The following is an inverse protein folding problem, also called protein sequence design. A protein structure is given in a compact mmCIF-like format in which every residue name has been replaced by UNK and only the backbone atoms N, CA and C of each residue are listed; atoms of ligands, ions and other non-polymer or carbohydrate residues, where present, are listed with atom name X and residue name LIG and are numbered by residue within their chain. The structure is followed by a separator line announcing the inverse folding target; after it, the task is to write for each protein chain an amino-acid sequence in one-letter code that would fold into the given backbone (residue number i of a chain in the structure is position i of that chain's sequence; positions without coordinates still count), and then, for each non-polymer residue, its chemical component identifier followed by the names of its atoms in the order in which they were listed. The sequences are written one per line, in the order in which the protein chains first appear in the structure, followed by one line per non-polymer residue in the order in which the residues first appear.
data_IF_779338897783
#
_entry.id   IF_779338897783
#
_cell.length_a   1.000
_cell.length_b   1.000
_cell.length_c   1.000
_cell.angle_alpha   90.00
_cell.angle_beta   90.00
_cell.angle_gamma   90.00
#
_symmetry.space_group_name_H-M   'P 1'
#
loop_
_entity.id
_entity.type
_entity.pdbx_description
1 polymer ?
#
# COMPACT_ATOMS: atom_id res chain seq x y z
N UNK A 1 -12.50 -13.60 1.88
CA UNK A 1 -13.35 -12.96 2.54
C UNK A 1 -14.16 -12.86 0.90
N UNK A 2 -15.85 -12.97 1.44
CA UNK A 2 -16.64 -12.61 0.18
C UNK A 2 -17.02 -11.56 0.02
N UNK A 3 -17.17 -10.40 0.47
CA UNK A 3 -17.45 -8.96 0.35
C UNK A 3 -16.60 -7.74 -0.02
N UNK A 4 -15.00 -8.32 -0.34
CA UNK A 4 -13.69 -7.17 -0.83
C UNK A 4 -12.97 -8.11 -1.64
N UNK A 5 -13.16 -9.25 -1.80
CA UNK A 5 -12.49 -10.21 -2.91
C UNK A 5 -11.46 -9.99 -2.33
N UNK A 6 -10.45 -9.71 -1.08
CA UNK A 6 -9.26 -9.85 -0.83
C UNK A 6 -9.07 -10.98 0.31
N UNK A 7 -8.10 -11.74 0.85
CA UNK A 7 -7.51 -12.31 1.98
C UNK A 7 -7.02 -11.53 2.87
N UNK A 8 -7.30 -10.28 3.08
CA UNK A 8 -6.06 -9.12 3.56
C UNK A 8 -7.39 -8.18 3.83
N UNK A 9 -8.34 -8.13 4.31
CA UNK A 9 -9.72 -6.69 4.07
C UNK A 9 -9.27 -5.22 4.78
N UNK A 10 -8.74 -5.59 5.94
CA UNK A 10 -8.44 -4.72 6.67
C UNK A 10 -6.41 -4.89 7.27
N UNK A 11 -6.36 -3.47 7.12
CA UNK A 11 -4.59 -3.59 7.03
C UNK A 11 -4.27 -2.32 8.14
N UNK A 12 -3.47 -2.67 9.06
CA UNK A 12 -2.89 -1.39 10.14
C UNK A 12 -1.91 -0.71 10.63
N UNK A 13 -2.03 0.43 9.82
CA UNK A 13 -0.55 1.51 9.78
C UNK A 13 0.02 1.52 10.95
N UNK A 14 1.53 0.93 10.83
CA UNK A 14 2.31 0.73 11.84
C UNK A 14 3.23 1.62 11.82
N UNK A 15 3.68 2.08 11.29
CA UNK A 15 4.63 3.48 10.29
C UNK A 15 4.76 4.07 9.22
N UNK A 16 4.40 5.59 9.12
CA UNK A 16 5.01 6.34 8.57
C UNK A 16 6.04 7.43 8.51
N UNK A 17 7.09 7.92 7.24
CA UNK A 17 7.74 8.84 7.28
C UNK A 17 7.72 9.97 6.85
N UNK A 18 6.33 10.28 6.74
CA UNK A 18 5.06 11.35 6.04
C UNK A 18 4.73 11.81 7.69
N UNK A 19 4.60 13.29 7.65
CA UNK A 19 3.77 13.78 8.93
C UNK A 19 2.44 14.36 7.83
N UNK A 20 1.03 13.12 8.41
CA UNK A 20 -0.40 13.44 7.46
C UNK A 20 -0.99 12.98 8.28
N UNK A 21 -1.76 13.22 8.58
CA UNK A 21 -3.16 13.01 9.24
C UNK A 21 -3.60 11.07 8.78
N UNK A 22 -3.54 11.26 7.19
CA UNK A 22 -3.76 9.99 6.63
C UNK A 22 -2.96 8.86 6.79
N UNK A 23 -2.07 9.10 6.96
CA UNK A 23 -0.88 8.18 6.58
C UNK A 23 0.08 8.37 8.45
N UNK A 24 -0.86 8.33 9.99
CA UNK A 24 -0.69 8.23 11.05
C UNK A 24 -0.60 6.67 11.44
N UNK A 25 0.18 5.91 12.10
CA UNK A 25 0.48 5.57 12.50
C UNK A 25 -1.02 4.66 12.93
N UNK A 26 -1.34 3.74 13.46
CA UNK A 26 -3.01 3.37 14.21
C UNK A 26 -4.26 3.78 13.27
N UNK A 27 -4.51 4.46 12.23
CA UNK A 27 -5.18 4.40 10.99
C UNK A 27 -5.25 3.04 10.59
N UNK A 28 -6.83 2.27 10.25
CA UNK A 28 -7.01 1.46 9.52
C UNK A 28 -7.17 1.85 7.68
N UNK A 29 -7.07 0.95 7.02
CA UNK A 29 -7.14 0.74 5.54
C UNK A 29 -8.10 -0.18 5.17
N UNK A 30 -9.40 -0.20 4.75
CA UNK A 30 -10.07 -0.87 3.90
C UNK A 30 -9.64 -1.48 2.36
N UNK A 31 -9.40 -2.54 2.39
CA UNK A 31 -8.78 -2.90 0.83
C UNK A 31 -10.23 -3.76 0.18
N UNK A 32 -10.61 -2.86 -1.09
CA UNK A 32 -11.03 -4.03 -1.98
C UNK A 32 -10.44 -4.21 -2.97
N UNK A 33 -10.53 -5.38 -3.77
CA UNK A 33 -9.99 -6.16 -4.88
C UNK A 33 -11.19 -6.86 -5.74
N UNK A 34 -12.27 -6.05 -6.07
CA UNK A 34 -13.19 -6.55 -7.08
C UNK A 34 -12.54 -6.94 -8.41
N UNK A 35 -13.06 -7.71 -9.36
CA UNK A 35 -12.62 -8.50 -10.25
C UNK A 35 -12.99 -7.23 -11.50
N UNK A 36 -14.50 -6.48 -11.20
CA UNK A 36 -15.43 -5.39 -12.20
C UNK A 36 -14.25 -4.11 -11.93
N UNK A 37 -13.57 -4.09 -10.20
CA UNK A 37 -13.02 -3.00 -10.35
C UNK A 37 -11.48 -2.81 -11.42
N UNK A 38 -11.93 -2.10 -11.93
CA UNK A 38 -10.58 -1.25 -13.06
C UNK A 38 -9.76 -0.15 -11.99
N UNK A 39 -8.49 -0.85 -11.63
CA UNK A 39 -7.27 0.13 -11.54
C UNK A 39 -6.74 1.10 -11.65
N UNK A 40 -6.87 2.01 -11.18
CA UNK A 40 -6.58 3.49 -12.43
C UNK A 40 -5.18 4.56 -12.06
N UNK A 41 -4.88 5.37 -12.85
CA UNK A 41 -3.82 6.31 -12.08
C UNK A 41 -4.53 6.98 -11.62
N UNK A 42 -4.11 7.28 -9.95
CA UNK A 42 -4.09 7.66 -8.86
C UNK A 42 -4.33 7.10 -8.04
N UNK A 43 -5.01 5.99 -8.17
CA UNK A 43 -5.43 5.19 -6.87
C UNK A 43 -4.11 4.30 -6.10
N UNK A 44 -4.64 4.52 -4.91
CA UNK A 44 -3.74 4.24 -3.89
C UNK A 44 -4.12 2.36 -3.91
N UNK A 45 -2.86 1.70 -4.42
CA UNK A 45 -2.68 0.40 -4.11
C UNK A 45 -1.82 -0.52 -3.21
N UNK A 46 -2.54 -1.61 -2.22
CA UNK A 46 -1.58 -2.27 -1.32
C UNK A 46 -1.35 -3.32 -2.67
N UNK A 47 0.02 -3.57 -2.73
CA UNK A 47 0.78 -4.87 -3.31
C UNK A 47 1.48 -5.77 -2.93
N UNK A 48 2.03 -7.01 -2.63
CA UNK A 48 3.15 -7.50 -2.05
C UNK A 48 4.27 -7.99 -3.20
N UNK A 49 5.52 -7.76 -2.35
CA UNK A 49 6.52 -8.15 -3.42
C UNK A 49 7.04 -9.57 -3.14
N UNK A 50 7.10 -10.24 -3.72
CA UNK A 50 6.90 -12.02 -3.74
C UNK A 50 8.72 -12.06 -3.08
N UNK A 51 8.84 -13.35 -2.25
CA UNK A 51 9.88 -12.74 -1.39
C UNK A 51 10.54 -11.83 0.33
N UNK A 52 9.14 -10.87 -0.09
CA UNK A 52 9.08 -10.21 1.16
C UNK A 52 8.13 -10.31 1.70
N UNK A 53 7.89 -10.09 3.25
CA UNK A 53 6.89 -10.57 3.88
C UNK A 53 5.97 -9.26 4.48
N UNK A 54 6.58 -7.48 3.64
CA UNK A 54 5.77 -6.56 3.66
C UNK A 54 4.61 -6.31 2.53
N UNK A 55 4.24 -5.87 3.06
CA UNK A 55 3.16 -4.79 2.07
C UNK A 55 3.16 -3.45 2.49
N UNK A 56 3.26 -3.20 1.11
CA UNK A 56 3.61 -1.83 0.06
C UNK A 56 2.44 -1.16 0.11
N UNK A 57 2.31 0.58 0.17
CA UNK A 57 1.11 1.20 -0.52
C UNK A 57 1.72 2.49 -1.15
N UNK A 58 1.30 2.29 -2.00
CA UNK A 58 2.18 3.70 -3.24
C UNK A 58 0.83 3.92 -4.13
N UNK A 59 0.79 5.14 -4.64
CA UNK A 59 -0.27 5.61 -5.38
C UNK A 59 0.46 5.51 -7.08
N UNK A 60 -0.67 4.40 -7.84
CA UNK A 60 -0.24 4.07 -9.15
C UNK A 60 -0.29 5.36 -9.75
N UNK A 61 1.21 5.22 -10.55
CA UNK A 61 1.32 6.80 -11.38
C UNK A 61 1.25 6.31 -12.95
N UNK A 62 1.28 5.55 -13.30
CA UNK A 62 0.52 4.66 -14.84
C UNK A 62 0.12 3.33 -14.77
N UNK A 63 -0.73 3.10 -15.66
CA UNK A 63 -1.21 2.17 -16.22
C UNK A 63 -1.00 1.85 -17.49
N UNK A 64 -1.08 0.82 -17.89
CA UNK A 64 -0.74 0.40 -19.18
C UNK A 64 -1.86 -1.35 -19.61
N UNK A 65 -2.62 -0.95 -20.23
CA UNK A 65 -3.61 -2.11 -20.54
C UNK A 65 -3.54 -2.54 -21.88
N UNK A 66 -3.57 -3.32 -21.94
CA UNK A 66 -3.12 -4.16 -23.51
C UNK A 66 -4.34 -4.82 -24.31
N UNK A 67 -4.75 -5.04 -25.26
CA UNK A 67 -5.64 -5.58 -25.80
C UNK A 67 -6.43 -7.11 -25.61
N UNK A 68 -5.02 -7.50 -24.84
CA UNK A 68 -5.59 -8.71 -24.79
C UNK A 68 -5.84 -8.75 -23.25
N UNK A 69 -6.04 -7.79 -22.16
CA UNK A 69 -6.58 -7.89 -21.39
C UNK A 69 -5.81 -7.92 -20.13
N UNK A 70 -4.46 -7.34 -20.72
CA UNK A 70 -3.18 -7.96 -19.46
C UNK A 70 -3.02 -6.27 -19.10
N UNK A 71 -3.03 -5.89 -17.73
CA UNK A 71 -2.88 -5.05 -16.74
C UNK A 71 -1.45 -4.65 -16.36
N UNK A 72 -0.87 -3.41 -16.31
CA UNK A 72 0.68 -3.68 -16.17
C UNK A 72 0.39 -2.20 -15.33
N UNK A 73 1.19 -2.18 -13.95
CA UNK A 73 1.11 -0.92 -13.20
C UNK A 73 2.54 -0.59 -12.65
N UNK A 74 2.71 0.85 -12.74
CA UNK A 74 3.60 1.24 -11.85
C UNK A 74 3.26 2.53 -11.09
N UNK A 75 4.42 1.98 -9.94
CA UNK A 75 3.84 3.16 -8.68
C UNK A 75 4.94 3.92 -8.14
N UNK A 76 4.29 4.66 -7.38
CA UNK A 76 5.43 5.60 -6.60
C UNK A 76 5.16 5.93 -5.21
N UNK A 77 6.04 5.90 -4.27
CA UNK A 77 5.69 6.76 -2.84
C UNK A 77 5.12 8.13 -3.09
N UNK A 78 4.16 9.00 -2.62
CA UNK A 78 3.86 10.12 -2.57
C UNK A 78 5.39 10.82 -2.27
N UNK A 79 5.84 10.80 -1.42
CA UNK A 79 7.11 11.19 -0.90
C UNK A 79 8.28 11.24 -1.93
N UNK A 80 8.00 10.32 -2.14
CA UNK A 80 9.53 9.22 -2.64
C UNK A 80 9.42 10.00 -4.45
N UNK A 81 10.94 10.25 -4.41
CA UNK A 81 11.62 11.01 -5.89
C UNK A 81 11.37 10.10 -7.22
N UNK A 82 11.81 8.91 -6.71
CA UNK A 82 11.94 8.03 -7.98
C UNK A 82 10.47 7.23 -7.62
N UNK A 83 10.16 6.57 -8.64
CA UNK A 83 9.28 5.37 -8.96
C UNK A 83 9.92 4.34 -8.05
N UNK A 84 8.73 2.64 -7.94
CA UNK A 84 8.97 2.10 -7.12
C UNK A 84 9.91 0.84 -7.63
N UNK A 85 9.99 0.96 -9.34
CA UNK A 85 10.64 -0.39 -9.73
C UNK A 85 12.16 -0.75 -8.91
N UNK A 86 13.06 0.09 -8.05
CA UNK A 86 14.30 -0.36 -7.37
C UNK A 86 13.45 -1.34 -6.15
N UNK A 87 12.16 -1.26 -5.90
CA UNK A 87 11.63 -1.99 -4.93
C UNK A 87 11.21 -3.24 -5.37
N UNK A 88 10.47 -3.43 -5.87
CA UNK A 88 10.36 -4.82 -7.08
C UNK A 88 11.24 -5.91 -7.26
N UNK A 89 10.79 -7.32 -7.43
CA UNK A 89 11.64 -7.97 -7.14
C UNK A 89 12.79 -8.02 -8.89
N UNK A 90 13.83 -8.82 -8.38
CA UNK A 90 14.84 -8.50 -9.45
C UNK A 90 13.75 -9.05 -11.37
N UNK A 91 14.44 -8.36 -11.64
CA UNK A 91 13.88 -8.32 -12.93
C UNK A 91 12.56 -7.80 -13.15
N UNK A 92 11.56 -7.55 -12.39
CA UNK A 92 10.41 -7.03 -12.63
C UNK A 92 10.21 -5.34 -12.44
N UNK A 93 10.10 -4.98 -13.61
CA UNK A 93 10.15 -3.34 -13.52
C UNK A 93 8.23 -3.08 -13.95
N UNK A 94 7.62 -3.83 -13.77
CA UNK A 94 5.72 -3.41 -13.78
C UNK A 94 5.26 -4.40 -12.52
N UNK A 95 4.42 -3.88 -11.90
CA UNK A 95 3.50 -4.69 -11.23
C UNK A 95 2.52 -5.14 -11.80
N UNK A 96 1.88 -6.70 -11.85
CA UNK A 96 0.76 -7.17 -12.22
C UNK A 96 -0.37 -7.04 -11.54
N UNK A 97 -1.77 -7.78 -11.62
CA UNK A 97 -2.87 -7.84 -10.74
C UNK A 97 -2.90 -8.90 -9.87
N UNK A 98 -1.84 -9.82 -9.98
CA UNK A 98 -1.35 -10.91 -8.71
C UNK A 98 -0.38 -10.38 -7.82
N UNK A 99 0.07 -9.30 -8.18
CA UNK A 99 0.83 -8.60 -7.01
C UNK A 99 -0.04 -7.48 -6.09
N UNK A 100 -1.54 -7.26 -6.27
CA UNK A 100 -1.76 -6.32 -5.70
C UNK A 100 -2.88 -6.98 -5.24
N UNK A 101 -3.29 -6.85 -3.80
CA UNK A 101 -3.85 -7.41 -2.72
C UNK A 101 -4.97 -6.78 -2.54
N UNK A 102 -5.22 -5.25 -2.67
CA UNK A 102 -6.29 -4.35 -3.14
C UNK A 102 -6.13 -3.16 -3.34
N UNK A 103 -6.91 -2.27 -3.17
CA UNK A 103 -6.99 -0.95 -3.61
C UNK A 103 -8.12 -0.39 -2.55
N UNK A 104 -7.20 0.77 -1.97
CA UNK A 104 -7.39 1.47 -0.55
C UNK A 104 -9.37 2.32 -1.29
N UNK A 105 -10.36 1.60 -0.38
CA UNK A 105 -11.60 2.03 -0.95
C UNK A 105 -11.76 2.41 0.31
N UNK A 106 -11.59 3.07 1.62
CA UNK A 106 -12.02 3.83 2.80
C UNK A 106 -10.61 3.77 3.88
N UNK A 107 -10.67 4.59 4.58
CA UNK A 107 -9.55 4.91 5.75
C UNK A 107 -10.46 4.94 6.84
N UNK A 108 -10.45 4.31 8.33
CA UNK A 108 -10.76 4.56 9.21
C UNK A 108 -9.56 5.60 10.10
N UNK A 109 -9.95 6.31 10.62
CA UNK A 109 -8.82 7.36 11.42
C UNK A 109 -8.95 6.84 12.50
N UNK A 110 -7.98 6.81 13.76
CA UNK A 110 -7.56 6.68 14.76
C UNK A 110 -7.54 7.37 15.57
N UNK A 111 -8.48 8.12 16.23
CA UNK A 111 -7.97 9.19 17.22
C UNK A 111 -7.78 9.69 18.67
N UNK A 112 -6.53 9.49 18.78
CA UNK A 112 -6.04 9.22 19.85
C UNK A 112 -6.66 10.10 20.94
N UNK A 113 -7.22 10.19 21.53
CA UNK A 113 -7.90 11.55 22.78
C UNK A 113 -6.47 11.53 23.69
N UNK A 114 -5.69 11.27 23.26
CA UNK A 114 -4.61 11.53 24.70
C UNK A 114 -3.32 12.41 24.25
N UNK A 115 -3.63 13.78 24.84
CA UNK A 115 -2.78 14.77 24.88
C UNK A 115 -1.04 14.13 25.25
N UNK A 116 -0.25 14.12 24.49
CA UNK A 116 0.96 14.40 24.62
C UNK A 116 2.03 12.98 24.73
N UNK A 117 2.58 12.70 23.31
CA UNK A 117 3.83 12.30 22.89
C UNK A 117 4.30 11.04 24.10
N UNK A 118 4.41 9.82 24.07
CA UNK A 118 4.87 9.16 22.58
C UNK A 118 4.80 7.62 23.13
N UNK A 119 4.89 6.69 21.83
CA UNK A 119 5.32 5.29 22.31
C UNK A 119 6.65 4.87 22.22
N UNK A 120 7.52 4.84 22.75
CA UNK A 120 8.93 4.15 22.12
C UNK A 120 8.55 2.02 22.22
N UNK A 121 8.56 2.38 20.93
CA UNK A 121 9.16 0.62 20.76
C UNK A 121 9.61 0.46 19.74
N UNK A 122 10.09 0.05 19.84
CA UNK A 122 11.62 -0.73 18.85
C UNK A 122 11.18 -1.55 17.88
N UNK A 123 10.59 -1.53 16.80
CA UNK A 123 10.66 -2.02 15.83
C UNK A 123 11.96 -1.27 14.66
N UNK A 124 12.73 -2.21 14.42
CA UNK A 124 13.78 -1.26 13.67
C UNK A 124 13.11 -1.40 12.01
N UNK A 125 12.42 -0.23 11.59
CA UNK A 125 11.90 0.11 10.20
C UNK A 125 13.17 0.00 9.60
N UNK A 126 13.75 -0.57 8.81
CA UNK A 126 14.50 -0.78 7.92
C UNK A 126 14.28 0.64 6.67
N UNK A 127 15.08 1.78 7.10
CA UNK A 127 15.66 3.43 6.84
C UNK A 127 15.66 2.84 5.35
N UNK A 128 14.79 2.29 4.51
CA UNK A 128 14.78 2.96 2.71
C UNK A 128 13.45 3.28 2.73
N UNK A 129 13.77 4.72 2.71
CA UNK A 129 13.17 5.46 1.43
C UNK A 129 11.31 5.91 1.61
N UNK A 130 10.99 6.26 2.75
CA UNK A 130 9.54 6.55 2.53
C UNK A 130 8.27 5.74 2.76
N UNK A 131 9.18 3.99 2.40
CA UNK A 131 7.87 3.18 2.87
C UNK A 131 7.07 3.31 4.35
N UNK A 132 5.70 3.32 3.71
CA UNK A 132 4.83 3.01 4.77
C UNK A 132 4.53 1.55 5.24
N UNK A 133 4.85 1.38 6.12
CA UNK A 133 4.60 0.16 6.69
C UNK A 133 3.29 -0.60 7.32
N UNK A 134 2.53 -1.48 6.86
CA UNK A 134 1.48 -2.36 7.61
C UNK A 134 1.44 -3.36 8.46
N UNK A 135 0.61 -4.00 8.94
CA UNK A 135 0.15 -5.29 9.34
C UNK A 135 -1.00 -5.84 8.90
N UNK A 136 -1.37 -7.29 8.56
CA UNK A 136 -2.92 -7.24 8.60
C UNK A 136 -3.15 -7.72 10.23
N UNK A 137 -4.38 -7.52 9.90
CA UNK A 137 -5.19 -7.73 11.44
C UNK A 137 -6.06 -9.45 11.64
#
# INVERSE_FOLDING_TARGET
MVLTNTANPIVVLLSSGIDSVVYAPGNLFLLTNYCSESIRAGDIIVFRIQGRGLFIFHRVIRVHEKENGYVKFLTKGDFNYVDDRGLYAPGQVWLEKKDVVGKIHSICWHVDHHNGRTPSTGLSCFDSGGILCIKEL
#
